data_IF_298520687246
#
_entry.id   IF_298520687246
#
_cell.length_a   1.000
_cell.length_b   1.000
_cell.length_c   1.000
_cell.angle_alpha   90.00
_cell.angle_beta   90.00
_cell.angle_gamma   90.00
#
_symmetry.space_group_name_H-M   'P 1'
#
loop_
_entity.id
_entity.type
_entity.pdbx_description
1 polymer ?
#
# COMPACT_ATOMS: atom_id res chain seq x y z
N UNK A 1 40.10 -1.69 -11.69
CA UNK A 1 39.13 -1.49 -11.84
C UNK A 1 38.17 -0.23 -11.64
N UNK A 2 37.43 0.43 -12.57
CA UNK A 2 37.08 1.57 -12.36
C UNK A 2 35.76 1.25 -11.08
N UNK A 3 35.75 1.48 -10.27
CA UNK A 3 34.47 1.54 -9.89
C UNK A 3 33.22 2.68 -9.53
N UNK A 4 32.35 2.83 -11.02
CA UNK A 4 31.58 3.39 -11.26
C UNK A 4 30.90 3.57 -9.53
N UNK A 5 31.27 4.72 -9.71
CA UNK A 5 30.91 5.50 -7.99
C UNK A 5 29.04 5.38 -8.04
N UNK A 6 28.34 4.30 -7.41
CA UNK A 6 26.87 4.37 -6.77
C UNK A 6 26.42 5.63 -6.13
N UNK A 7 25.36 6.16 -7.01
CA UNK A 7 25.07 7.41 -6.59
C UNK A 7 23.36 7.44 -6.18
N UNK A 8 22.60 8.19 -5.36
CA UNK A 8 21.53 8.01 -5.49
C UNK A 8 20.70 8.86 -6.59
N UNK A 9 19.64 7.66 -6.84
CA UNK A 9 18.81 7.92 -7.78
C UNK A 9 19.67 6.76 -8.92
N UNK A 10 20.52 5.75 -9.00
CA UNK A 10 20.78 5.03 -9.66
C UNK A 10 19.69 3.43 -9.46
N UNK A 11 19.48 3.27 -10.34
CA UNK A 11 18.80 1.82 -10.33
C UNK A 11 19.41 0.84 -10.08
N UNK A 12 19.31 -0.19 -9.06
CA UNK A 12 20.16 -1.10 -8.72
C UNK A 12 19.52 -2.31 -8.08
N UNK A 13 20.40 -3.85 -8.13
CA UNK A 13 20.00 -5.15 -7.62
C UNK A 13 21.27 -5.59 -6.84
N UNK A 14 20.20 -6.58 -5.76
CA UNK A 14 21.54 -6.89 -4.76
C UNK A 14 21.69 -8.51 -5.16
N UNK A 15 23.09 -8.40 -5.69
CA UNK A 15 23.85 -9.53 -5.80
C UNK A 15 22.99 -10.65 -4.71
N UNK A 16 23.67 -10.73 -3.25
CA UNK A 16 22.99 -11.76 -2.42
C UNK A 16 21.49 -12.29 -2.75
N UNK A 17 20.89 -11.53 -3.16
CA UNK A 17 19.65 -11.84 -3.44
C UNK A 17 18.94 -12.16 -4.81
N UNK A 18 20.05 -12.55 -5.49
CA UNK A 18 19.96 -13.18 -7.23
C UNK A 18 19.47 -11.98 -7.97
N UNK A 19 19.49 -10.90 -7.68
CA UNK A 19 19.39 -9.70 -8.52
C UNK A 19 17.51 -9.71 -8.67
N UNK A 20 16.66 -9.96 -7.67
CA UNK A 20 15.39 -10.52 -7.28
C UNK A 20 14.44 -9.24 -7.84
N UNK A 21 15.11 -8.09 -7.17
CA UNK A 21 14.15 -6.69 -6.91
C UNK A 21 14.76 -5.89 -7.63
N UNK A 22 14.57 -4.57 -8.71
CA UNK A 22 14.91 -3.40 -8.54
C UNK A 22 14.57 -2.27 -7.80
N UNK A 23 15.96 -1.92 -7.41
CA UNK A 23 15.55 -0.80 -6.45
C UNK A 23 16.20 0.71 -6.83
N UNK A 24 15.79 1.74 -6.69
CA UNK A 24 16.08 2.87 -6.35
C UNK A 24 17.28 3.34 -5.46
N UNK A 25 18.46 3.71 -5.37
CA UNK A 25 19.29 4.12 -4.44
C UNK A 25 18.24 5.61 -3.86
N UNK A 26 17.90 5.24 -2.79
CA UNK A 26 17.44 6.36 -2.33
C UNK A 26 18.23 7.33 -1.10
N UNK A 27 18.94 7.12 -0.93
CA UNK A 27 20.09 7.41 0.09
C UNK A 27 21.71 6.44 -0.11
N UNK A 28 22.72 7.44 0.47
CA UNK A 28 23.86 6.49 1.06
C UNK A 28 24.58 7.28 2.54
N UNK A 29 24.27 6.02 3.65
CA UNK A 29 24.74 6.14 4.68
C UNK A 29 26.25 5.68 5.26
N UNK A 30 26.50 6.03 6.47
CA UNK A 30 27.83 5.50 6.71
C UNK A 30 27.79 4.87 8.07
N UNK A 31 27.78 3.62 8.29
CA UNK A 31 27.79 2.73 9.43
C UNK A 31 29.17 1.85 9.67
N UNK A 32 30.00 2.45 10.71
CA UNK A 32 31.28 2.01 11.15
C UNK A 32 32.00 2.18 9.75
N UNK A 33 32.29 3.68 9.37
CA UNK A 33 33.21 3.65 8.23
C UNK A 33 33.09 2.74 7.04
N UNK A 34 31.62 1.99 6.80
CA UNK A 34 31.26 1.02 5.35
C UNK A 34 29.91 1.88 5.33
N UNK A 35 29.99 2.24 3.67
CA UNK A 35 29.25 3.18 2.96
C UNK A 35 27.96 2.08 2.61
N UNK A 36 26.43 1.75 3.25
CA UNK A 36 25.40 1.74 3.14
C UNK A 36 24.07 2.10 2.22
N UNK A 37 23.61 1.55 1.21
CA UNK A 37 22.70 1.99 0.24
C UNK A 37 21.23 1.82 1.06
N UNK A 38 20.54 3.00 0.87
CA UNK A 38 19.16 2.57 1.55
C UNK A 38 18.25 2.54 0.22
N UNK A 39 18.00 1.62 0.09
CA UNK A 39 17.41 1.02 -1.27
C UNK A 39 15.81 1.36 -0.92
N UNK A 40 15.15 1.75 -2.12
CA UNK A 40 13.58 1.83 -2.20
C UNK A 40 13.26 0.76 -3.56
N UNK A 41 11.88 0.11 -3.61
CA UNK A 41 11.99 -1.09 -4.20
C UNK A 41 11.32 0.16 -5.44
N UNK A 42 11.23 -0.11 -6.88
CA UNK A 42 10.66 0.28 -8.26
C UNK A 42 9.85 0.13 -8.36
N UNK A 43 9.01 -1.40 -8.19
CA UNK A 43 7.93 -2.11 -8.54
C UNK A 43 7.13 -2.69 -7.15
N UNK A 44 7.75 -3.04 -6.24
CA UNK A 44 7.25 -3.07 -4.49
C UNK A 44 7.52 -2.19 -4.00
N UNK A 45 6.31 -2.32 -2.88
CA UNK A 45 6.33 -1.05 -1.51
C UNK A 45 7.63 -1.43 -0.39
N UNK A 46 8.73 -2.13 -0.64
CA UNK A 46 9.92 -2.03 -0.10
C UNK A 46 10.83 -1.20 0.40
N UNK A 47 11.74 -1.21 1.56
CA UNK A 47 12.68 -0.09 1.89
C UNK A 47 13.61 -1.34 2.02
N UNK A 48 14.77 -1.47 1.90
CA UNK A 48 15.80 -2.46 2.32
C UNK A 48 17.02 -1.42 2.40
N UNK A 49 18.25 -2.30 3.23
CA UNK A 49 19.64 -1.69 3.21
C UNK A 49 20.78 -2.40 2.44
N UNK A 50 21.90 -2.31 2.12
CA UNK A 50 22.54 -3.04 1.36
C UNK A 50 23.85 -2.43 1.45
N UNK A 51 25.42 -3.01 2.13
CA UNK A 51 26.51 -2.68 1.22
C UNK A 51 26.53 -1.96 -0.36
N UNK A 52 27.21 -0.96 0.01
CA UNK A 52 27.61 -0.82 -1.63
C UNK A 52 28.00 -2.00 -2.92
N UNK A 53 29.10 -2.58 -2.42
CA UNK A 53 29.99 -3.81 -3.07
C UNK A 53 28.92 -5.41 -3.44
N UNK A 54 27.57 -5.03 -2.56
CA UNK A 54 26.76 -5.98 -2.75
C UNK A 54 25.66 -5.47 -4.04
N UNK A 55 25.90 -4.40 -4.76
CA UNK A 55 24.57 -3.81 -5.59
C UNK A 55 25.39 -3.83 -6.92
N UNK A 56 24.48 -4.00 -7.80
CA UNK A 56 24.93 -3.98 -9.22
C UNK A 56 23.82 -2.85 -10.14
N UNK A 57 24.74 -2.21 -10.89
CA UNK A 57 23.59 -1.43 -11.62
C UNK A 57 23.19 -2.07 -12.90
N UNK A 58 21.14 -1.89 -12.68
CA UNK A 58 20.94 -2.76 -13.87
C UNK A 58 20.87 -1.83 -15.26
N UNK A 59 21.32 -2.51 -16.13
CA UNK A 59 21.03 -2.43 -17.65
C UNK A 59 19.79 -1.13 -17.73
N UNK A 60 19.86 -0.57 -18.96
CA UNK A 60 18.92 0.43 -19.33
C UNK A 60 17.50 -0.37 -19.73
N UNK A 61 17.93 -1.93 -20.42
CA UNK A 61 16.73 -2.78 -21.19
C UNK A 61 15.93 -3.52 -20.16
N UNK A 62 16.89 -3.70 -18.74
CA UNK A 62 16.40 -4.28 -17.91
C UNK A 62 15.43 -3.91 -17.15
N UNK A 63 15.75 -2.42 -16.80
CA UNK A 63 14.89 -1.38 -15.97
C UNK A 63 13.55 -0.97 -16.92
N UNK A 64 13.87 -0.92 -18.57
CA UNK A 64 12.68 -0.89 -19.23
C UNK A 64 11.73 -1.92 -19.06
N UNK A 65 11.95 -3.16 -19.04
CA UNK A 65 11.80 -4.59 -19.12
C UNK A 65 10.50 -4.37 -17.79
N UNK A 66 11.59 -4.39 -16.47
CA UNK A 66 10.88 -4.23 -15.32
C UNK A 66 9.43 -2.87 -15.63
N UNK A 67 10.17 -1.86 -15.76
CA UNK A 67 9.11 -1.53 -15.59
C UNK A 67 7.64 -1.38 -16.83
N UNK A 68 7.72 -2.09 -17.84
CA UNK A 68 6.93 -2.86 -19.06
C UNK A 68 5.33 -3.84 -18.17
N UNK A 69 6.84 -4.50 -17.37
CA UNK A 69 5.73 -5.48 -17.06
C UNK A 69 4.94 -4.58 -15.76
N UNK A 70 5.49 -4.05 -14.83
CA UNK A 70 4.72 -3.47 -14.12
C UNK A 70 3.70 -3.11 -14.02
N UNK A 71 3.68 -1.63 -15.14
CA UNK A 71 2.62 -0.84 -16.09
C UNK A 71 1.61 -2.08 -16.86
N UNK A 72 2.04 -3.28 -17.59
CA UNK A 72 1.12 -4.09 -17.93
C UNK A 72 0.47 -5.53 -17.32
N UNK A 73 0.51 -5.35 -15.94
CA UNK A 73 -0.13 -5.94 -14.35
C UNK A 73 -1.38 -5.02 -14.31
N UNK A 74 -1.65 -3.33 -14.59
CA UNK A 74 -2.81 -3.04 -14.04
C UNK A 74 -4.00 -3.61 -15.36
N UNK A 75 -3.37 -3.66 -16.56
CA UNK A 75 -4.14 -4.50 -17.51
C UNK A 75 -5.09 -5.89 -17.22
N UNK A 76 -4.13 -6.58 -16.92
CA UNK A 76 -4.55 -7.80 -16.67
C UNK A 76 -5.41 -8.24 -15.62
N UNK A 77 -6.08 -7.49 -14.86
CA UNK A 77 -7.06 -7.75 -14.02
C UNK A 77 -7.90 -7.73 -14.31
N UNK A 78 -8.96 -9.13 -14.42
CA UNK A 78 -10.28 -9.23 -14.59
C UNK A 78 -10.85 -8.32 -13.41
N UNK A 79 -10.75 -7.13 -13.89
CA UNK A 79 -12.02 -6.09 -13.45
C UNK A 79 -13.33 -6.66 -13.70
N UNK A 80 -14.36 -6.96 -12.87
CA UNK A 80 -15.14 -7.30 -13.13
C UNK A 80 -16.06 -5.74 -13.15
N UNK A 81 -16.04 -5.52 -14.75
CA UNK A 81 -16.45 -4.24 -15.46
C UNK A 81 -17.67 -4.65 -14.93
N UNK A 82 -18.56 -3.49 -13.82
CA UNK A 82 -19.90 -3.73 -13.64
C UNK A 82 -20.77 -3.82 -14.49
N UNK A 83 -21.29 -4.28 -15.40
CA UNK A 83 -22.29 -4.72 -16.57
C UNK A 83 -23.21 -4.37 -15.69
N UNK A 84 -23.80 -3.53 -15.10
CA UNK A 84 -25.70 -3.08 -14.45
C UNK A 84 -26.54 -3.40 -15.67
N UNK A 85 -26.73 -4.76 -16.06
CA UNK A 85 -28.08 -4.90 -16.63
C UNK A 85 -28.87 -4.72 -15.62
N UNK A 86 -29.27 -3.60 -14.99
CA UNK A 86 -30.56 -3.51 -14.66
C UNK A 86 -31.66 -3.37 -15.29
N UNK A 87 -32.76 -4.31 -15.39
CA UNK A 87 -34.12 -3.58 -15.97
C UNK A 87 -34.38 -2.25 -16.08
N UNK A 88 -34.92 -1.24 -16.75
CA UNK A 88 -35.45 0.06 -16.55
C UNK A 88 -36.45 0.05 -15.83
N UNK A 89 -36.93 -0.87 -14.61
CA UNK A 89 -38.39 -0.78 -14.15
C UNK A 89 -37.75 -0.10 -12.63
N UNK A 90 -37.14 0.19 -12.04
CA UNK A 90 -36.97 1.61 -11.13
C UNK A 90 -35.87 1.87 -10.86
N UNK A 91 -35.69 3.57 -10.95
CA UNK A 91 -34.56 4.19 -11.27
C UNK A 91 -33.70 3.84 -9.11
N UNK A 92 -33.20 2.72 -9.52
CA UNK A 92 -32.34 2.42 -7.75
C UNK A 92 -31.47 3.83 -7.88
N UNK A 93 -30.74 4.59 -7.60
CA UNK A 93 -29.59 5.74 -7.21
C UNK A 93 -28.87 4.54 -6.22
N UNK A 94 -27.62 4.18 -6.99
CA UNK A 94 -26.71 3.33 -6.14
C UNK A 94 -25.47 4.66 -5.72
N UNK A 95 -25.04 4.48 -4.57
CA UNK A 95 -24.11 5.25 -3.95
C UNK A 95 -23.02 4.42 -3.33
N UNK A 96 -21.84 4.27 -3.98
CA UNK A 96 -20.42 4.01 -3.56
C UNK A 96 -19.74 3.96 -2.48
N UNK A 97 -19.11 4.10 -1.81
CA UNK A 97 -17.96 4.54 -0.29
C UNK A 97 -17.29 5.59 -1.01
N UNK A 98 -17.09 6.58 -0.59
CA UNK A 98 -16.21 7.54 -0.68
C UNK A 98 -14.46 7.19 -0.17
N UNK A 99 -13.74 7.16 -1.24
CA UNK A 99 -12.14 6.90 -0.66
C UNK A 99 -11.52 7.84 -0.47
N UNK A 100 -10.70 7.73 0.56
CA UNK A 100 -9.22 8.87 0.41
C UNK A 100 -8.26 7.66 0.70
N UNK A 101 -7.45 7.90 -0.31
CA UNK A 101 -5.59 7.07 -0.39
C UNK A 101 -4.32 7.82 -0.53
N UNK A 102 -4.06 7.62 0.50
CA UNK A 102 -2.81 8.33 0.96
C UNK A 102 -2.01 7.28 0.70
N UNK A 103 -0.79 7.74 -0.33
CA UNK A 103 0.58 6.51 -0.41
C UNK A 103 1.61 7.40 -0.59
N UNK A 104 3.25 7.01 0.16
CA UNK A 104 4.09 7.52 -0.01
C UNK A 104 4.96 8.18 -1.28
N UNK A 105 4.46 7.00 -2.50
CA UNK A 105 5.14 6.89 -3.67
C UNK A 105 4.04 7.83 -4.76
N UNK A 106 4.64 8.95 -5.60
CA UNK A 106 4.09 9.40 -6.75
C UNK A 106 3.62 8.03 -7.62
N UNK A 107 4.02 6.98 -8.05
CA UNK A 107 4.00 6.32 -9.04
C UNK A 107 2.90 5.69 -8.35
N UNK A 108 3.14 4.93 -7.17
CA UNK A 108 1.88 4.29 -6.76
C UNK A 108 0.51 5.06 -6.70
N UNK A 109 0.43 6.63 -6.28
CA UNK A 109 -0.61 6.90 -5.99
C UNK A 109 -1.45 7.29 -7.54
N UNK A 110 -0.90 7.46 -8.27
CA UNK A 110 -0.93 7.69 -9.67
C UNK A 110 -1.84 6.51 -10.24
N UNK A 111 -0.90 5.38 -10.31
CA UNK A 111 -1.81 4.35 -10.45
C UNK A 111 -2.80 3.34 -9.41
N UNK A 112 -3.24 4.14 -8.65
CA UNK A 112 -4.45 3.45 -7.61
C UNK A 112 -5.39 4.71 -7.99
N UNK A 113 -5.09 6.22 -8.02
CA UNK A 113 -5.92 7.15 -9.45
C UNK A 113 -6.76 6.49 -10.42
N UNK A 114 -5.76 5.99 -11.18
CA UNK A 114 -6.19 5.22 -12.39
C UNK A 114 -6.99 4.02 -12.62
N UNK A 115 -6.32 3.37 -11.69
CA UNK A 115 -7.23 1.77 -10.91
C UNK A 115 -8.48 2.03 -10.50
N UNK A 116 -8.96 2.77 -9.55
CA UNK A 116 -10.25 3.49 -9.35
C UNK A 116 -10.90 4.19 -10.26
N UNK A 117 -10.49 5.02 -10.99
CA UNK A 117 -11.20 6.07 -12.10
C UNK A 117 -11.79 4.87 -13.33
N UNK A 118 -10.74 3.81 -13.31
CA UNK A 118 -11.50 2.81 -14.61
C UNK A 118 -12.68 1.77 -14.08
N UNK A 119 -12.62 1.96 -12.89
CA UNK A 119 -13.93 0.87 -12.37
C UNK A 119 -14.99 2.07 -11.49
N UNK A 120 -14.97 3.44 -11.81
CA UNK A 120 -16.08 3.94 -11.58
C UNK A 120 -16.18 4.58 -10.13
N UNK A 121 -15.51 4.23 -9.23
CA UNK A 121 -15.04 4.58 -8.00
C UNK A 121 -14.91 6.36 -7.48
N UNK A 122 -15.83 6.90 -6.69
CA UNK A 122 -15.01 7.99 -5.88
C UNK A 122 -13.94 7.85 -5.12
N UNK A 123 -12.88 8.52 -5.57
CA UNK A 123 -11.22 8.54 -4.77
C UNK A 123 -11.36 9.96 -4.71
N UNK A 124 -10.42 10.23 -3.96
CA UNK A 124 -9.56 10.95 -3.92
C UNK A 124 -8.07 10.39 -2.78
N UNK A 125 -7.25 10.19 -4.03
CA UNK A 125 -5.66 9.82 -3.85
C UNK A 125 -4.71 10.85 -4.01
N UNK A 126 -4.09 11.42 -2.91
CA UNK A 126 -3.22 11.77 -2.46
C UNK A 126 -1.36 11.53 -2.51
N UNK A 127 -0.30 11.53 -2.65
CA UNK A 127 0.55 11.25 -2.45
C UNK A 127 0.96 12.28 -1.44
N UNK A 128 1.85 11.56 -0.31
CA UNK A 128 2.29 12.37 0.46
C UNK A 128 3.09 10.82 0.95
N UNK A 129 4.19 11.42 1.90
CA UNK A 129 5.57 10.75 2.43
C UNK A 129 5.18 10.28 3.39
N UNK A 130 5.41 9.04 3.62
CA UNK A 130 4.90 8.59 5.27
C UNK A 130 5.41 9.47 5.82
N UNK A 131 6.26 9.75 6.39
CA UNK A 131 6.37 10.66 7.43
C UNK A 131 5.48 12.15 7.82
N UNK A 132 5.03 12.34 6.94
CA UNK A 132 3.78 13.46 6.46
C UNK A 132 2.70 12.93 6.84
N UNK A 133 2.41 11.72 6.77
CA UNK A 133 0.39 11.14 6.63
C UNK A 133 -0.04 11.21 7.98
N UNK A 134 0.57 10.93 9.19
CA UNK A 134 0.15 11.36 10.76
C UNK A 134 -0.22 13.17 10.71
N UNK A 135 0.39 14.04 10.14
CA UNK A 135 0.55 15.40 10.62
C UNK A 135 -0.60 16.00 9.50
N UNK A 136 -0.80 15.53 8.52
CA UNK A 136 -2.06 15.56 7.39
C UNK A 136 -3.47 15.17 7.49
N UNK A 137 -3.08 14.10 8.30
CA UNK A 137 -4.70 13.25 8.39
C UNK A 137 -5.74 13.65 8.41
N UNK A 138 -5.94 14.22 9.76
CA UNK A 138 -6.99 15.20 10.40
C UNK A 138 -7.50 15.95 9.59
N UNK A 139 -6.61 16.94 8.85
CA UNK A 139 -7.26 18.13 7.63
C UNK A 139 -7.61 17.36 6.54
N UNK A 140 -7.36 16.49 6.47
CA UNK A 140 -7.56 15.90 4.64
C UNK A 140 -8.80 15.20 4.78
N UNK A 141 -9.17 14.54 6.13
CA UNK A 141 -10.44 13.50 6.70
C UNK A 141 -11.97 14.94 7.25
N UNK A 142 -11.09 16.13 7.36
CA UNK A 142 -12.18 17.02 7.76
C UNK A 142 -12.41 17.10 6.34
N UNK A 143 -11.87 17.51 5.35
CA UNK A 143 -11.93 18.25 3.96
C UNK A 143 -12.90 17.12 2.93
N UNK A 144 -12.38 15.91 2.97
CA UNK A 144 -12.79 14.93 2.28
C UNK A 144 -13.68 13.82 3.21
N UNK A 145 -14.24 14.16 3.94
CA UNK A 145 -15.09 12.84 5.01
C UNK A 145 -15.67 11.92 4.44
N UNK A 146 -14.39 10.75 4.11
CA UNK A 146 -14.46 9.67 3.21
C UNK A 146 -14.78 8.24 4.06
N UNK A 147 -15.48 7.49 3.68
CA UNK A 147 -16.41 6.36 4.34
C UNK A 147 -15.28 5.07 4.27
N UNK A 148 -13.96 5.12 3.46
CA UNK A 148 -12.91 4.68 3.46
C UNK A 148 -11.55 5.38 3.74
N UNK A 149 -10.80 5.08 3.95
CA UNK A 149 -9.28 5.73 4.30
C UNK A 149 -8.28 4.34 4.03
N UNK A 150 -7.53 4.65 2.83
CA UNK A 150 -6.44 3.97 2.36
C UNK A 150 -4.76 4.30 2.77
N UNK A 151 -3.86 3.64 3.88
CA UNK A 151 -2.77 4.61 4.35
C UNK A 151 -1.74 3.82 3.62
N UNK A 152 -0.77 3.77 2.50
CA UNK A 152 0.26 3.07 2.19
C UNK A 152 1.10 3.99 2.07
N UNK A 153 2.26 3.32 1.59
CA UNK A 153 3.94 3.50 1.12
C UNK A 153 4.81 2.64 1.01
N UNK A 154 5.90 2.93 1.27
CA UNK A 154 7.31 2.36 1.62
C UNK A 154 7.57 1.69 2.99
N UNK A 155 7.47 0.70 3.30
CA UNK A 155 8.16 -0.18 4.47
C UNK A 155 9.14 -1.40 4.32
N UNK A 156 9.73 -1.74 5.26
CA UNK A 156 10.70 -2.63 5.43
C UNK A 156 11.16 -2.86 6.88
N UNK A 157 11.60 -4.39 7.40
CA UNK A 157 12.71 -4.51 8.49
C UNK A 157 13.44 -4.41 8.15
N UNK A 158 13.92 -3.61 9.10
CA UNK A 158 15.74 -3.30 9.54
C UNK A 158 16.28 -4.65 9.84
N UNK A 159 15.87 -5.36 10.62
CA UNK A 159 16.49 -6.70 11.15
C UNK A 159 15.64 -8.08 10.65
N UNK A 160 15.91 -9.15 10.00
CA UNK A 160 14.71 -10.28 9.44
C UNK A 160 14.73 -11.00 10.97
N UNK A 161 15.79 -10.96 11.89
CA UNK A 161 15.50 -12.26 12.83
C UNK A 161 15.80 -12.18 14.08
N UNK A 162 15.07 -10.67 14.36
CA UNK A 162 14.43 -9.94 15.72
C UNK A 162 13.56 -9.73 16.07
N UNK A 163 12.92 -9.51 17.25
CA UNK A 163 11.58 -9.49 17.88
C UNK A 163 10.58 -8.79 16.70
N UNK A 164 9.29 -9.15 15.95
CA UNK A 164 8.68 -8.74 14.79
C UNK A 164 7.81 -7.93 16.61
N UNK A 165 7.79 -7.60 17.39
CA UNK A 165 6.70 -6.57 18.30
C UNK A 165 7.72 -5.55 18.51
N UNK A 166 8.87 -5.18 17.91
CA UNK A 166 10.10 -4.06 18.27
C UNK A 166 9.34 -3.10 17.07
N UNK A 167 8.93 -1.78 17.80
CA UNK A 167 8.68 -0.80 16.64
C UNK A 167 9.90 -0.52 15.51
N UNK A 168 10.98 -0.50 16.14
CA UNK A 168 11.93 0.28 16.12
C UNK A 168 12.84 -0.80 14.76
N UNK A 169 12.34 -2.20 14.71
CA UNK A 169 12.49 -2.83 13.66
C UNK A 169 11.54 -2.45 12.16
N UNK A 170 11.15 -1.57 12.44
CA UNK A 170 10.53 -1.23 11.18
C UNK A 170 11.00 0.17 10.20
N UNK A 171 11.28 0.29 9.21
CA UNK A 171 11.10 1.26 8.50
C UNK A 171 10.42 2.75 8.86
N UNK A 172 9.12 2.70 8.64
CA UNK A 172 7.71 3.61 8.47
C UNK A 172 6.77 2.90 9.05
N UNK A 173 6.44 1.54 8.89
CA UNK A 173 5.49 1.79 10.45
C UNK A 173 4.88 1.70 11.82
N UNK A 174 5.83 2.90 12.09
CA UNK A 174 5.53 4.27 13.11
C UNK A 174 4.24 5.07 12.84
N UNK A 175 4.68 5.48 11.49
CA UNK A 175 3.82 6.57 10.71
C UNK A 175 2.63 5.93 10.14
N UNK A 176 2.52 4.89 9.38
CA UNK A 176 1.24 3.84 9.24
C UNK A 176 0.63 4.34 10.51
N UNK A 177 0.96 3.33 11.74
CA UNK A 177 -0.25 3.24 13.11
C UNK A 177 -0.10 4.84 13.60
N UNK A 178 1.00 5.89 13.78
CA UNK A 178 0.13 6.97 14.28
C UNK A 178 -0.84 7.44 13.29
N UNK A 179 -0.62 7.59 11.65
CA UNK A 179 -1.74 8.13 11.20
C UNK A 179 -3.04 7.47 11.49
N UNK A 180 -3.25 5.82 11.32
CA UNK A 180 -4.56 4.94 12.14
C UNK A 180 -5.02 5.72 13.26
N UNK A 181 -4.28 5.88 14.29
CA UNK A 181 -4.44 6.27 15.26
C UNK A 181 -5.26 7.56 15.44
N UNK A 182 -4.89 8.48 14.86
CA UNK A 182 -5.05 9.66 14.49
C UNK A 182 -6.60 9.89 13.71
N UNK A 183 -6.65 8.63 12.49
CA UNK A 183 -7.89 8.71 11.86
C UNK A 183 -9.17 8.34 12.94
N UNK A 184 -8.53 7.22 14.10
CA UNK A 184 -9.39 6.84 15.12
C UNK A 184 -9.94 7.90 15.79
N UNK A 185 -9.27 8.90 16.11
CA UNK A 185 -9.09 9.91 17.08
C UNK A 185 -10.25 11.02 16.38
N UNK A 186 -10.16 11.06 15.50
CA UNK A 186 -11.01 11.77 14.77
C UNK A 186 -12.30 11.74 14.18
N UNK A 187 -12.63 9.97 14.48
CA UNK A 187 -13.91 9.32 13.79
C UNK A 187 -14.71 9.59 15.04
N UNK A 188 -15.83 10.29 15.50
CA UNK A 188 -16.83 10.33 16.18
C UNK A 188 -17.77 8.86 16.20
N UNK A 189 -17.97 8.70 15.56
CA UNK A 189 -19.15 7.54 15.21
C UNK A 189 -17.98 6.10 14.92
N UNK A 190 -18.10 5.15 16.19
CA UNK A 190 -17.74 4.20 15.93
C UNK A 190 -18.19 3.28 14.83
N UNK A 191 -17.11 2.36 14.18
CA UNK A 191 -17.09 2.15 12.18
C UNK A 191 -17.51 2.52 11.42
N UNK A 192 -17.85 3.61 11.50
CA UNK A 192 -18.30 4.43 10.11
C UNK A 192 -17.06 5.04 8.89
N UNK A 193 -15.94 4.56 9.36
CA UNK A 193 -14.62 5.18 8.75
C UNK A 193 -14.15 3.37 9.00
N UNK A 194 -13.99 2.93 7.73
CA UNK A 194 -13.27 1.45 7.19
C UNK A 194 -11.92 1.81 7.20
N UNK A 195 -11.00 1.85 7.42
CA UNK A 195 -9.38 1.90 7.41
C UNK A 195 -8.82 0.66 6.89
N UNK A 196 -8.15 0.31 5.94
CA UNK A 196 -7.06 0.04 5.19
C UNK A 196 -5.13 0.34 5.73
N UNK A 197 -4.36 -0.20 6.39
CA UNK A 197 -3.26 0.38 6.74
C UNK A 197 -1.76 -0.38 6.44
N UNK A 198 -0.75 -0.08 6.04
CA UNK A 198 0.36 -0.98 5.61
C UNK A 198 1.23 -0.73 4.11
N UNK A 199 2.14 -1.40 4.39
CA UNK A 199 3.14 -1.96 3.10
C UNK A 199 3.53 -3.20 3.44
N UNK A 200 4.44 -3.20 2.25
CA UNK A 200 5.47 -4.48 2.39
C UNK A 200 6.86 -4.64 3.84
N UNK A 201 6.28 -6.07 4.34
CA UNK A 201 6.85 -6.26 5.51
C UNK A 201 6.19 -5.27 7.12
N UNK A 202 5.23 -4.60 7.08
CA UNK A 202 5.24 -4.03 7.85
C UNK A 202 4.33 -4.32 8.92
N UNK A 203 4.59 -3.87 10.59
CA UNK A 203 4.54 -4.25 12.00
C UNK A 203 2.71 -4.13 11.55
N UNK A 204 1.85 -5.62 11.68
CA UNK A 204 1.08 -6.07 10.81
C UNK A 204 -0.37 -5.74 12.14
N UNK A 205 0.29 -6.37 13.51
CA UNK A 205 -0.15 -6.37 14.13
C UNK A 205 -0.43 -5.15 15.60
N UNK A 206 0.68 -3.80 15.19
CA UNK A 206 0.54 -2.99 15.84
C UNK A 206 -0.72 -1.70 14.67
N UNK A 207 -0.81 -2.09 13.71
CA UNK A 207 -1.75 -1.50 12.83
C UNK A 207 -2.99 -1.76 13.39
N UNK A 208 -3.34 -2.93 13.41
CA UNK A 208 -4.28 -3.63 13.47
C UNK A 208 -4.99 -3.35 15.09
N UNK A 209 -4.36 -3.25 16.01
CA UNK A 209 -4.01 -2.98 17.55
C UNK A 209 -4.50 -1.00 17.68
N UNK A 210 -3.54 -0.60 16.48
CA UNK A 210 -4.32 0.95 16.55
C UNK A 210 -5.81 1.11 15.79
N UNK A 211 -6.42 0.16 15.57
CA UNK A 211 -8.00 0.15 14.75
C UNK A 211 -8.06 0.09 13.37
N UNK A 212 -6.74 -0.53 12.41
CA UNK A 212 -6.88 -0.52 11.20
C UNK A 212 -7.96 -1.87 11.11
N UNK A 213 -8.75 -1.55 10.00
CA UNK A 213 -9.90 -2.80 9.71
C UNK A 213 -9.23 -3.96 9.17
N UNK A 214 -8.18 -3.76 7.75
CA UNK A 214 -7.36 -4.91 7.34
C UNK A 214 -6.04 -3.69 7.26
N UNK A 215 -5.18 -4.97 6.97
CA UNK A 215 -3.49 -4.37 7.47
C UNK A 215 -2.78 -5.30 6.25
N UNK A 216 -1.74 -5.12 5.82
CA UNK A 216 -0.89 -5.35 5.29
C UNK A 216 0.48 -5.98 5.92
N UNK A 217 0.63 -7.33 5.28
CA UNK A 217 1.87 -8.08 5.28
C UNK A 217 2.13 -8.77 7.05
N UNK A 218 0.73 -9.58 7.23
CA UNK A 218 0.86 -10.57 8.25
C UNK A 218 2.01 -11.54 8.72
N UNK A 219 2.54 -11.95 7.60
CA UNK A 219 3.86 -12.75 7.16
C UNK A 219 4.71 -12.19 6.83
N UNK A 220 4.97 -11.00 7.35
CA UNK A 220 5.63 -10.12 6.65
C UNK A 220 6.81 -10.13 5.26
N UNK A 221 5.99 -10.55 4.46
CA UNK A 221 6.38 -10.71 2.94
C UNK A 221 6.16 -9.41 2.10
N UNK A 222 6.70 -9.89 0.83
CA UNK A 222 6.25 -8.14 -0.02
C UNK A 222 4.58 -8.56 -0.46
N UNK A 223 3.94 -7.24 -0.96
CA UNK A 223 2.46 -7.10 -1.01
C UNK A 223 2.51 -6.96 -2.57
N UNK A 224 1.51 -7.05 -3.04
CA UNK A 224 0.97 -6.90 -4.43
C UNK A 224 0.73 -5.45 -3.95
N UNK A 225 0.68 -4.67 -5.16
CA UNK A 225 -0.12 -3.19 -4.91
C UNK A 225 -1.12 -3.02 -5.44
N UNK A 226 -1.90 -4.01 -6.09
CA UNK A 226 -3.54 -3.98 -6.12
C UNK A 226 -4.01 -4.16 -4.79
N UNK A 227 -4.00 -5.22 -3.36
CA UNK A 227 -3.96 -5.53 -2.79
C UNK A 227 -4.94 -4.69 -2.14
N UNK A 228 -4.30 -3.57 -1.48
CA UNK A 228 -5.25 -2.73 -0.94
C UNK A 228 -6.08 -1.58 -2.15
N UNK A 229 -5.75 -1.75 -3.21
CA UNK A 229 -7.41 -1.58 -3.74
C UNK A 229 -8.65 -2.04 -4.12
N UNK A 230 -8.34 -3.39 -4.02
CA UNK A 230 -9.01 -4.65 -4.16
C UNK A 230 -9.83 -5.09 -2.71
N UNK A 231 -9.45 -4.68 -1.96
CA UNK A 231 -9.85 -4.81 -0.26
C UNK A 231 -11.04 -3.37 -0.27
N UNK A 232 -10.17 -2.13 -0.82
CA UNK A 232 -10.91 -0.77 -0.83
C UNK A 232 -12.09 -0.50 -1.81
N UNK A 233 -12.02 -1.40 -3.04
CA UNK A 233 -13.35 -1.55 -3.86
C UNK A 233 -14.32 -2.38 -3.29
N UNK A 234 -13.67 -3.55 -2.72
CA UNK A 234 -14.65 -4.75 -1.96
C UNK A 234 -15.74 -4.04 -0.97
N UNK A 235 -14.99 -3.03 -0.20
CA UNK A 235 -15.86 -2.84 1.32
C UNK A 235 -16.46 -1.17 0.43
N UNK A 236 -15.94 -0.70 -1.09
CA UNK A 236 -16.72 0.50 -1.18
C UNK A 236 -17.90 -0.22 -2.17
N UNK A 237 -17.99 -1.42 -2.73
CA UNK A 237 -19.47 -1.56 -3.53
C UNK A 237 -20.04 -2.89 -2.79
N UNK A 238 -19.97 -3.42 -1.96
CA UNK A 238 -20.46 -3.61 -0.57
C UNK A 238 -21.75 -3.08 -0.12
N UNK A 239 -22.84 -3.33 0.40
CA UNK A 239 -24.28 -2.86 1.01
C UNK A 239 -23.59 -2.69 2.13
N UNK A 240 -23.98 -1.56 3.04
CA UNK A 240 -23.63 -1.32 4.16
C UNK A 240 -24.36 -2.14 5.19
N UNK A 241 -25.09 -3.22 4.72
CA UNK A 241 -25.54 -4.03 5.83
C UNK A 241 -24.39 -5.83 5.76
N UNK A 242 -23.70 -5.31 5.04
CA UNK A 242 -23.13 -6.43 4.92
C UNK A 242 -21.64 -6.23 5.26
N UNK A 243 -21.18 -7.54 6.46
CA UNK A 243 -20.04 -7.72 6.96
C UNK A 243 -19.13 -8.01 5.89
N UNK A 244 -17.86 -7.60 5.81
CA UNK A 244 -16.70 -8.24 5.02
C UNK A 244 -15.70 -8.39 5.94
N UNK A 245 -15.40 -9.80 5.81
CA UNK A 245 -14.19 -10.56 6.39
C UNK A 245 -12.99 -11.13 5.25
N UNK A 246 -11.79 -10.96 5.86
CA UNK A 246 -10.62 -11.58 4.94
C UNK A 246 -11.03 -13.14 4.15
N UNK A 247 -12.15 -13.72 4.67
CA UNK A 247 -12.56 -14.96 3.69
C UNK A 247 -13.34 -14.39 2.22
N UNK A 248 -13.93 -13.08 2.86
CA UNK A 248 -14.89 -12.75 1.55
C UNK A 248 -13.71 -11.90 0.17
N UNK A 249 -12.49 -11.84 0.15
CA UNK A 249 -11.42 -11.39 -0.06
C UNK A 249 -10.34 -11.53 -0.49
N UNK A 250 -9.69 -12.97 0.27
CA UNK A 250 -8.31 -13.39 0.38
C UNK A 250 -8.56 -14.40 -1.48
N UNK A 251 -9.23 -15.29 -1.65
CA UNK A 251 -8.73 -15.01 -3.32
C UNK A 251 -8.79 -14.08 -4.29
N UNK A 252 -9.47 -13.19 -4.15
CA UNK A 252 -8.33 -11.89 -5.63
C UNK A 252 -7.54 -11.18 -4.36
N UNK A 253 -6.76 -11.87 -3.63
CA UNK A 253 -5.17 -11.66 -3.31
C UNK A 253 -4.24 -12.08 -3.40
N UNK A 254 -3.31 -11.54 -4.13
CA UNK A 254 -1.90 -12.36 -4.71
C UNK A 254 -1.54 -13.88 -3.19
N UNK A 255 -1.51 -13.44 -2.25
CA UNK A 255 -0.89 -14.00 -1.03
C UNK A 255 -2.02 -14.10 -0.53
N UNK A 256 -3.30 -13.54 -0.57
CA UNK A 256 -4.64 -13.90 0.80
C UNK A 256 -4.26 -13.78 2.02
N UNK A 257 -4.12 -14.34 2.99
CA UNK A 257 -4.46 -14.41 4.32
C UNK A 257 -2.85 -13.80 5.08
N UNK A 258 -1.94 -14.51 4.13
CA UNK A 258 -0.97 -13.98 4.31
C UNK A 258 -0.12 -12.35 3.79
N UNK A 259 -0.51 -12.37 2.61
CA UNK A 259 -0.63 -10.97 1.84
C UNK A 259 -1.30 -9.79 2.86
N UNK A 260 -2.57 -10.02 3.02
CA UNK A 260 -3.71 -8.96 4.10
C UNK A 260 -4.75 -9.85 4.42
N UNK A 261 -4.70 -9.07 6.26
CA UNK A 261 -5.59 -9.84 7.00
C UNK A 261 -6.73 -8.64 8.29
N UNK A 262 -7.33 -9.07 8.52
CA UNK A 262 -8.04 -8.12 9.28
C UNK A 262 -9.24 -8.89 10.45
N UNK A 263 -9.42 -7.42 11.13
CA UNK A 263 -10.72 -7.93 12.05
C UNK A 263 -12.46 -7.58 10.91
N UNK A 264 -12.45 -7.14 9.75
CA UNK A 264 -13.01 -7.10 8.77
C UNK A 264 -13.72 -5.57 9.02
N UNK A 265 -14.96 -4.99 8.32
CA UNK A 265 -15.28 -4.17 7.86
C UNK A 265 -16.68 -4.12 7.22
N UNK A 266 -18.08 -3.43 7.87
CA UNK A 266 -19.07 -3.36 7.27
C UNK A 266 -18.87 -2.41 5.62
N UNK A 267 -19.93 -2.56 4.62
CA UNK A 267 -20.03 -2.01 3.05
C UNK A 267 -19.85 -1.16 3.25
N UNK A 268 -19.84 -0.25 2.07
CA UNK A 268 -20.20 1.29 1.79
C UNK A 268 -20.70 1.21 0.99
N UNK A 269 -22.21 1.03 0.56
CA UNK A 269 -22.45 1.22 -0.62
C UNK A 269 -24.24 1.22 0.15
N UNK A 270 -24.92 2.00 -0.76
CA UNK A 270 -26.04 2.66 -0.15
C UNK A 270 -26.81 2.60 -1.81
N UNK A 271 -27.94 1.92 -1.51
CA UNK A 271 -29.16 1.67 -2.37
C UNK A 271 -30.27 2.82 -2.27
N UNK A 272 -30.70 3.13 -3.04
CA UNK A 272 -31.61 4.49 -2.32
C UNK A 272 -33.05 3.94 -4.00
#
# INVERSE_FOLDING_TARGET
>A
MKFNSLKKGDIVARKSYGMDIAFFINDIIYQDHTPIAILKGVTVRIIADSPLDDLVILSDTTIKNVLLNFDSELQTSKINKIKSKIPILKRTYVQYGRILHLDGDKKYSEKSQKFYKNIGLNVIVKNVAEKKQPQMITGLLNRYTPDILVVTGHDGMIKKEHNFNDIYNYRNSRFFIETVIRARMWENRKNKLSIFAGACQSYYEALISAGANFALSPARILIDFKDPLVVAQKIAMTEESDFISIKDIEYDLRDGKDGVNGIGSYGKKIIY
#
